data_IF_647272750980
#
_entry.id   IF_647272750980
#
_cell.length_a   1.000
_cell.length_b   1.000
_cell.length_c   1.000
_cell.angle_alpha   90.00
_cell.angle_beta   90.00
_cell.angle_gamma   90.00
#
_symmetry.space_group_name_H-M   'P 1'
#
loop_
_entity.id
_entity.type
_entity.pdbx_description
1 polymer ?
#
# COMPACT_ATOMS: atom_id res chain seq x y z
N UNK A 1 -18.31 -10.36 19.22
CA UNK A 1 -16.90 -9.75 19.18
C UNK A 1 -15.55 -10.65 18.34
N UNK A 2 -15.41 -9.98 17.53
CA UNK A 2 -13.93 -10.70 16.89
C UNK A 2 -12.56 -10.41 18.17
N UNK A 3 -12.23 -9.05 18.42
CA UNK A 3 -11.12 -9.02 19.21
C UNK A 3 -11.31 -8.15 19.92
N UNK A 4 -10.36 -7.78 20.21
CA UNK A 4 -10.10 -5.69 21.20
C UNK A 4 -8.48 -5.64 20.94
N UNK A 5 -8.19 -4.31 20.61
CA UNK A 5 -7.10 -3.29 20.23
C UNK A 5 -7.36 -2.44 21.03
N UNK A 6 -6.12 -1.62 22.28
CA UNK A 6 -6.44 -0.98 22.91
C UNK A 6 -7.24 -0.31 23.91
N UNK A 7 -8.37 -1.59 24.21
CA UNK A 7 -9.43 -1.02 24.78
C UNK A 7 -10.71 -0.69 23.90
N UNK A 8 -10.25 -0.77 22.52
CA UNK A 8 -11.57 -0.78 21.55
C UNK A 8 -11.93 -2.25 20.80
N UNK A 9 -13.33 -2.46 21.26
CA UNK A 9 -14.16 -3.79 20.93
C UNK A 9 -14.01 -3.24 19.34
N UNK A 10 -13.46 -4.84 18.53
CA UNK A 10 -14.55 -4.56 17.32
C UNK A 10 -15.64 -5.54 16.60
N UNK A 11 -16.66 -5.47 16.70
CA UNK A 11 -17.85 -6.21 16.76
C UNK A 11 -17.88 -6.67 15.73
N UNK A 12 -18.12 -8.17 15.30
CA UNK A 12 -18.12 -9.25 13.99
C UNK A 12 -18.97 -8.61 13.30
N UNK A 13 -20.58 -7.70 13.20
CA UNK A 13 -20.79 -7.03 12.22
C UNK A 13 -19.53 -5.87 11.50
N UNK A 14 -18.72 -4.96 12.27
CA UNK A 14 -18.49 -4.46 11.92
C UNK A 14 -16.86 -4.84 11.06
N UNK A 15 -16.21 -6.40 11.56
CA UNK A 15 -15.76 -6.54 10.71
C UNK A 15 -16.05 -7.65 9.64
N UNK A 16 -17.33 -7.85 9.86
CA UNK A 16 -17.86 -8.18 8.31
C UNK A 16 -18.09 -7.02 7.40
N UNK A 17 -18.47 -6.31 8.02
CA UNK A 17 -18.59 -5.12 6.81
C UNK A 17 -16.76 -4.61 6.14
N UNK A 18 -15.39 -4.73 7.30
CA UNK A 18 -14.98 -4.60 6.68
C UNK A 18 -14.08 -5.25 5.46
N UNK A 19 -14.51 -6.71 6.03
CA UNK A 19 -14.34 -8.42 4.83
C UNK A 19 -15.26 -7.60 3.57
N UNK A 20 -16.39 -7.33 3.65
CA UNK A 20 -17.44 -7.59 2.42
C UNK A 20 -16.40 -5.97 1.91
N UNK A 21 -16.03 -4.59 1.99
CA UNK A 21 -15.82 -3.88 1.44
C UNK A 21 -14.29 -4.35 0.94
N UNK A 22 -13.37 -4.72 1.04
CA UNK A 22 -12.14 -6.05 0.84
C UNK A 22 -12.31 -6.81 0.13
N UNK A 23 -13.55 -7.40 0.25
CA UNK A 23 -13.86 -8.37 -1.23
C UNK A 23 -14.39 -7.81 -2.09
N UNK A 24 -15.19 -6.94 -1.80
CA UNK A 24 -15.69 -5.85 -3.53
C UNK A 24 -14.47 -5.38 -4.13
N UNK A 25 -14.13 -5.03 -3.14
CA UNK A 25 -12.36 -3.99 -4.20
C UNK A 25 -11.65 -4.99 -4.48
N UNK A 26 -11.66 -6.10 -4.53
CA UNK A 26 -10.73 -7.16 -4.77
C UNK A 26 -11.13 -8.18 -6.09
N UNK A 27 -12.70 -8.38 -6.02
CA UNK A 27 -13.38 -8.61 -6.67
C UNK A 27 -13.51 -7.88 -8.27
N UNK A 28 -13.27 -6.55 -7.91
CA UNK A 28 -13.74 -5.44 -9.19
C UNK A 28 -11.97 -5.24 -9.31
N UNK A 29 -10.69 -5.31 -8.19
CA UNK A 29 -9.61 -5.48 -9.24
C UNK A 29 -9.61 -6.86 -10.50
N UNK A 30 -9.90 -7.78 -9.62
CA UNK A 30 -10.02 -9.18 -10.95
C UNK A 30 -10.46 -8.86 -12.31
N UNK A 31 -11.49 -8.36 -12.03
CA UNK A 31 -12.51 -7.90 -13.42
C UNK A 31 -11.92 -6.75 -14.21
N UNK A 32 -11.60 -5.83 -13.69
CA UNK A 32 -10.23 -5.04 -14.63
C UNK A 32 -9.03 -5.48 -15.28
N UNK A 33 -8.93 -6.37 -14.48
CA UNK A 33 -7.76 -7.69 -15.00
C UNK A 33 -7.98 -8.83 -16.21
N UNK A 34 -9.25 -8.90 -16.28
CA UNK A 34 -10.29 -9.50 -17.63
C UNK A 34 -10.25 -10.70 -16.61
N UNK A 35 -10.44 -10.97 -15.21
CA UNK A 35 -11.26 -12.45 -14.78
C UNK A 35 -11.94 -12.42 -14.37
N UNK A 36 -12.66 -13.35 -13.91
CA UNK A 36 -14.21 -13.36 -13.87
C UNK A 36 -14.88 -12.84 -12.24
N UNK A 37 -14.11 -12.51 -11.28
CA UNK A 37 -14.01 -12.04 -10.20
C UNK A 37 -14.51 -12.48 -9.24
N UNK A 38 -14.68 -13.84 -9.23
CA UNK A 38 -15.12 -14.92 -8.49
C UNK A 38 -13.92 -15.19 -7.28
N UNK A 39 -14.39 -15.21 -5.61
CA UNK A 39 -13.49 -15.59 -4.95
C UNK A 39 -13.69 -16.76 -4.56
N UNK A 40 -12.35 -17.67 -4.44
CA UNK A 40 -12.46 -18.45 -4.13
C UNK A 40 -12.90 -18.69 -2.19
N UNK A 41 -13.09 -19.89 -1.63
CA UNK A 41 -13.13 -19.81 0.23
C UNK A 41 -11.77 -19.54 0.48
N UNK A 42 -10.44 -19.99 0.32
CA UNK A 42 -9.26 -19.61 0.51
C UNK A 42 -8.55 -18.10 0.10
N UNK A 43 -9.31 -17.65 -1.05
CA UNK A 43 -8.63 -15.87 -1.53
C UNK A 43 -9.72 -15.23 0.02
N UNK A 44 -11.23 -15.41 0.00
CA UNK A 44 -12.11 -14.92 0.91
C UNK A 44 -11.64 -15.42 2.55
N UNK A 45 -10.69 -16.53 3.12
CA UNK A 45 -10.37 -16.52 4.30
C UNK A 45 -9.01 -15.20 3.97
N UNK A 46 -8.18 -15.44 3.24
CA UNK A 46 -6.61 -14.79 3.02
C UNK A 46 -7.44 -13.10 2.84
N UNK A 47 -8.78 -12.72 3.05
CA UNK A 47 -9.22 -11.30 2.90
C UNK A 47 -9.20 -11.60 4.51
N UNK A 48 -10.07 -11.91 5.02
CA UNK A 48 -10.50 -11.73 6.48
C UNK A 48 -9.21 -12.00 7.43
N UNK A 49 -7.95 -12.41 7.06
CA UNK A 49 -6.91 -12.38 7.76
C UNK A 49 -6.26 -10.86 7.63
N UNK A 50 -5.90 -10.49 6.39
CA UNK A 50 -5.39 -9.07 5.96
C UNK A 50 -6.55 -8.50 6.34
N UNK A 51 -7.62 -8.46 6.48
CA UNK A 51 -8.53 -6.88 6.96
C UNK A 51 -8.39 -7.02 8.73
N UNK A 52 -7.93 -8.21 9.09
CA UNK A 52 -7.52 -8.26 11.01
C UNK A 52 -6.70 -7.36 11.09
N UNK A 53 -5.25 -7.69 9.99
CA UNK A 53 -3.43 -7.37 10.28
C UNK A 53 -3.98 -5.66 9.94
N UNK A 54 -4.45 -5.62 9.53
CA UNK A 54 -4.63 -4.16 8.82
C UNK A 54 -5.46 -3.45 10.12
N UNK A 55 -6.36 -3.61 10.79
CA UNK A 55 -7.27 -3.20 11.65
C UNK A 55 -5.95 -3.03 12.72
N UNK A 56 -5.31 -4.16 13.05
CA UNK A 56 -5.08 -4.07 14.06
C UNK A 56 -3.92 -2.83 14.13
N UNK A 57 -2.76 -2.90 12.58
CA UNK A 57 -1.98 -1.61 12.62
C UNK A 57 -2.35 -0.21 12.72
N UNK A 58 -3.65 -0.44 12.09
CA UNK A 58 -4.36 0.91 11.81
C UNK A 58 -4.49 1.60 13.21
N UNK A 59 -5.34 0.34 13.98
CA UNK A 59 -5.56 0.86 15.72
C UNK A 59 -4.20 1.08 16.11
N UNK A 60 -2.80 0.49 16.34
CA UNK A 60 -1.69 0.75 16.83
C UNK A 60 -1.20 2.34 16.44
N UNK A 61 -1.00 2.40 15.02
CA UNK A 61 -0.77 3.26 14.48
C UNK A 61 -1.19 4.79 15.16
N UNK A 62 -3.19 4.65 15.08
CA UNK A 62 -4.10 5.45 15.56
C UNK A 62 -3.76 5.85 17.13
N UNK A 63 -3.36 4.85 17.60
CA UNK A 63 -3.18 4.77 19.39
C UNK A 63 -2.30 5.88 19.79
N UNK A 64 -0.54 5.81 19.16
CA UNK A 64 0.38 6.40 19.38
C UNK A 64 0.20 7.45 18.85
N UNK A 65 -0.51 8.00 17.15
CA UNK A 65 -0.94 9.44 17.02
C UNK A 65 -1.59 10.24 17.77
N UNK A 66 -2.55 9.87 18.09
CA UNK A 66 -3.23 10.21 19.40
C UNK A 66 -2.86 10.64 20.19
N UNK A 67 -1.87 10.41 21.24
CA UNK A 67 -0.93 10.34 22.18
C UNK A 67 -0.18 11.49 22.00
N UNK A 68 0.10 11.46 20.57
CA UNK A 68 1.25 12.59 20.07
C UNK A 68 0.41 13.84 19.56
N UNK A 69 -0.65 14.15 19.49
CA UNK A 69 -1.53 15.12 19.01
C UNK A 69 -1.52 14.72 17.33
N UNK A 70 -1.55 14.24 17.06
CA UNK A 70 -0.75 13.85 15.02
C UNK A 70 -2.21 13.65 14.73
N UNK A 71 -2.68 13.81 13.50
CA UNK A 71 -3.82 13.73 12.61
C UNK A 71 -3.27 13.95 11.26
N UNK A 72 -4.34 13.76 10.33
CA UNK A 72 -4.66 14.18 8.90
C UNK A 72 -5.48 15.30 8.97
N UNK A 73 -5.04 16.20 8.27
CA UNK A 73 -6.03 17.59 7.99
C UNK A 73 -6.49 17.51 6.69
N UNK A 74 -7.57 17.83 6.59
CA UNK A 74 -8.59 17.99 4.98
C UNK A 74 -7.38 18.64 4.10
N UNK A 75 -6.62 19.46 4.72
CA UNK A 75 -5.60 20.00 3.66
C UNK A 75 -4.39 19.34 2.96
N UNK A 76 -4.22 18.29 4.36
CA UNK A 76 -3.03 17.03 3.92
C UNK A 76 -3.66 16.66 2.49
N UNK A 77 -5.00 15.78 2.83
CA UNK A 77 -5.61 14.90 1.99
C UNK A 77 -5.63 15.46 0.74
N UNK A 78 -6.06 16.70 0.46
CA UNK A 78 -6.21 17.57 -0.68
C UNK A 78 -4.72 17.61 -1.34
N UNK A 79 -3.71 18.12 -0.82
CA UNK A 79 -2.71 17.78 -1.53
C UNK A 79 -1.74 16.62 -1.93
N UNK A 80 -2.19 15.64 -1.09
CA UNK A 80 -1.82 14.18 -1.69
C UNK A 80 -2.96 14.07 -2.90
N UNK A 81 -4.00 14.65 -2.81
CA UNK A 81 -4.65 13.86 -4.21
C UNK A 81 -3.99 14.43 -5.22
N UNK A 82 -3.87 15.90 -4.97
CA UNK A 82 -3.09 17.01 -6.25
C UNK A 82 -1.61 16.20 -6.38
N UNK A 83 -1.15 15.67 -5.89
CA UNK A 83 0.25 15.41 -5.76
C UNK A 83 0.19 14.03 -6.70
N UNK A 84 -0.94 13.33 -6.36
CA UNK A 84 -1.24 12.22 -7.08
C UNK A 84 -0.43 10.86 -7.17
N UNK A 85 0.53 10.96 -5.87
CA UNK A 85 1.51 10.02 -5.93
C UNK A 85 1.70 9.35 -4.63
N UNK A 86 0.20 9.21 -4.02
CA UNK A 86 -0.18 7.89 -2.52
C UNK A 86 -0.11 6.76 -3.26
N UNK A 87 0.41 5.98 -2.46
CA UNK A 87 0.05 4.70 -3.01
C UNK A 87 -1.47 3.96 -2.71
N UNK A 88 -2.58 4.68 -2.19
CA UNK A 88 -3.87 4.17 -2.46
C UNK A 88 -4.21 4.64 -3.59
N UNK A 89 -3.61 5.77 -4.37
CA UNK A 89 -4.62 6.36 -5.57
C UNK A 89 -3.96 5.50 -6.47
N UNK A 90 -2.44 4.60 -6.59
CA UNK A 90 -2.49 3.62 -7.96
C UNK A 90 -3.73 3.28 -8.74
N UNK A 91 -4.23 2.46 -7.46
CA UNK A 91 -5.70 1.59 -7.71
C UNK A 91 -6.90 3.02 -8.56
N UNK A 92 -6.82 3.91 -8.50
CA UNK A 92 -7.68 4.85 -8.60
C UNK A 92 -7.19 5.50 -10.07
N UNK A 93 -5.35 5.59 -10.57
CA UNK A 93 -4.87 5.78 -11.79
C UNK A 93 -6.02 4.91 -12.78
N UNK A 94 -6.01 3.67 -12.86
CA UNK A 94 -6.33 2.86 -13.94
C UNK A 94 -8.29 3.36 -13.93
N UNK A 95 -9.07 4.18 -13.39
CA UNK A 95 -9.99 4.71 -13.74
C UNK A 95 -10.29 6.89 -13.60
N UNK A 96 -9.06 7.36 -12.75
CA UNK A 96 -9.32 8.84 -12.66
C UNK A 96 -7.43 9.12 -13.57
N UNK A 97 -7.13 8.17 -14.38
CA UNK A 97 -5.60 8.98 -15.20
C UNK A 97 -5.78 9.35 -15.75
N UNK A 98 -4.72 9.99 -16.15
CA UNK A 98 -4.51 11.25 -17.13
C UNK A 98 -3.80 10.43 -18.45
N UNK A 99 -4.54 10.49 -19.53
CA UNK A 99 -4.10 9.47 -20.38
C UNK A 99 -2.82 9.49 -20.90
N UNK A 100 -2.09 10.67 -20.70
CA UNK A 100 -0.78 10.88 -21.10
C UNK A 100 0.39 10.49 -20.03
N UNK A 101 0.10 10.42 -18.79
CA UNK A 101 1.10 10.34 -17.98
C UNK A 101 0.90 8.71 -17.33
N UNK A 102 -0.10 8.57 -17.72
CA UNK A 102 -0.64 7.10 -16.68
C UNK A 102 -0.84 7.28 -14.94
N UNK A 103 -1.11 8.67 -14.72
CA UNK A 103 -0.94 9.00 -12.80
C UNK A 103 -2.04 9.72 -12.98
N UNK A 104 -2.79 9.37 -11.59
CA UNK A 104 -3.81 10.23 -11.14
C UNK A 104 -4.14 11.19 -11.20
N UNK A 105 -5.57 11.99 -11.44
CA UNK A 105 -5.46 13.15 -12.22
C UNK A 105 -7.27 13.51 -11.04
N UNK A 106 -6.66 14.28 -10.32
CA UNK A 106 -7.54 15.16 -9.62
C UNK A 106 -8.73 15.80 -9.94
N UNK A 107 -8.57 16.35 -10.89
CA UNK A 107 -9.52 17.10 -12.34
C UNK A 107 -10.88 16.00 -12.57
N UNK A 108 -10.65 14.62 -12.61
CA UNK A 108 -10.82 13.62 -13.65
C UNK A 108 -12.19 13.31 -11.96
N UNK A 109 -11.48 12.97 -11.30
CA UNK A 109 -12.17 12.91 -9.87
C UNK A 109 -13.42 13.62 -9.39
N UNK A 110 -12.79 14.93 -9.36
CA UNK A 110 -13.89 16.04 -9.27
C UNK A 110 -14.99 16.05 -9.97
N UNK A 111 -14.57 16.12 -11.34
CA UNK A 111 -15.69 16.09 -12.50
C UNK A 111 -16.73 15.00 -12.31
N UNK A 112 -16.16 13.30 -11.76
CA UNK A 112 -16.54 12.55 -11.27
C UNK A 112 -17.85 12.62 -10.32
N UNK A 113 -17.13 13.39 -8.86
CA UNK A 113 -17.41 13.07 -8.15
C UNK A 113 -18.75 14.51 -7.83
N UNK A 114 -18.94 15.16 -8.50
CA UNK A 114 -19.61 16.42 -9.08
C UNK A 114 -21.06 16.03 -9.69
N UNK A 115 -20.50 14.79 -10.74
CA UNK A 115 -21.97 14.47 -11.74
C UNK A 115 -22.42 13.33 -11.29
N UNK A 116 -21.60 12.49 -10.71
CA UNK A 116 -22.14 10.93 -10.54
C UNK A 116 -23.33 11.11 -10.23
N UNK A 117 -24.04 11.59 -9.16
CA UNK A 117 -25.57 11.57 -8.67
C UNK A 117 -26.80 11.50 -9.81
N UNK A 118 -25.99 12.71 -11.08
CA UNK A 118 -27.11 12.71 -11.96
C UNK A 118 -26.96 12.14 -12.95
N UNK A 119 -25.77 11.52 -13.10
CA UNK A 119 -25.69 10.43 -14.05
C UNK A 119 -26.32 9.44 -13.74
N UNK A 120 -26.25 8.44 -12.21
CA UNK A 120 -27.36 7.48 -11.94
C UNK A 120 -28.81 7.84 -11.99
N UNK A 121 -28.99 8.95 -12.33
CA UNK A 121 -30.39 9.65 -12.19
C UNK A 121 -30.79 9.35 -13.80
N UNK A 122 -29.64 10.02 -14.62
CA UNK A 122 -30.20 9.52 -16.21
C UNK A 122 -29.87 8.34 -16.45
N UNK A 123 -28.78 7.38 -16.21
CA UNK A 123 -28.97 6.01 -16.11
C UNK A 123 -30.39 5.05 -15.77
N UNK A 124 -31.00 5.66 -14.78
CA UNK A 124 -32.22 5.36 -14.24
C UNK A 124 -33.13 5.36 -15.28
N UNK A 125 -33.18 7.15 -15.71
CA UNK A 125 -34.11 7.15 -16.60
C UNK A 125 -33.95 6.42 -18.21
N UNK A 126 -33.09 6.05 -18.52
CA UNK A 126 -32.57 5.13 -19.44
C UNK A 126 -32.98 3.49 -19.37
N UNK A 127 -33.24 3.41 -18.22
CA UNK A 127 -33.63 2.16 -17.53
C UNK A 127 -32.29 1.45 -18.01
N UNK A 128 -30.87 1.80 -17.54
CA UNK A 128 -30.37 1.14 -17.94
C UNK A 128 -28.94 0.66 -16.34
N UNK A 129 -29.95 -0.46 -15.78
CA UNK A 129 -29.07 -1.06 -14.72
C UNK A 129 -27.46 -0.82 -14.58
N UNK A 130 -27.19 -1.50 -15.53
CA UNK A 130 -25.64 -1.94 -15.43
C UNK A 130 -24.87 -0.32 -15.55
N UNK A 131 -25.41 0.52 -16.16
CA UNK A 131 -24.53 1.65 -16.00
C UNK A 131 -24.83 2.40 -14.69
N UNK A 132 -25.88 2.31 -13.56
CA UNK A 132 -26.25 2.22 -12.56
C UNK A 132 -25.11 1.51 -11.97
N UNK A 133 -25.04 0.24 -11.76
CA UNK A 133 -23.91 -0.47 -11.14
C UNK A 133 -22.50 0.26 -11.16
N UNK A 134 -22.20 0.09 -12.42
CA UNK A 134 -20.75 0.85 -12.58
C UNK A 134 -20.55 2.03 -11.63
N UNK A 135 -21.28 3.48 -12.28
CA UNK A 135 -21.24 4.24 -11.48
C UNK A 135 -21.31 3.87 -9.82
N UNK A 136 -21.86 3.28 -9.40
CA UNK A 136 -22.18 2.89 -7.77
C UNK A 136 -21.13 2.24 -7.57
N UNK A 137 -19.89 1.56 -8.10
CA UNK A 137 -19.09 0.62 -8.19
C UNK A 137 -17.53 1.67 -7.90
N UNK A 138 -17.75 2.82 -8.89
CA UNK A 138 -16.59 3.54 -8.65
C UNK A 138 -16.69 4.79 -7.76
N UNK A 139 -18.11 4.66 -7.65
CA UNK A 139 -18.17 5.01 -6.20
C UNK A 139 -17.66 4.83 -5.04
N UNK A 140 -18.01 3.75 -4.40
CA UNK A 140 -17.50 2.71 -3.53
C UNK A 140 -15.99 2.58 -3.36
N UNK A 141 -15.40 2.26 -4.53
CA UNK A 141 -13.88 2.13 -4.63
C UNK A 141 -13.34 3.10 -4.03
N UNK A 142 -13.91 4.51 -4.83
CA UNK A 142 -13.15 6.04 -4.07
C UNK A 142 -13.73 6.05 -2.37
N UNK A 143 -14.67 5.82 -1.87
CA UNK A 143 -14.98 6.07 -0.73
C UNK A 143 -14.04 5.19 0.08
N UNK A 144 -13.76 4.05 -0.24
CA UNK A 144 -12.41 3.21 0.15
C UNK A 144 -10.86 3.25 0.47
N UNK A 145 -10.96 3.90 -0.81
CA UNK A 145 -9.34 4.35 -1.64
C UNK A 145 -9.14 6.06 -0.41
N UNK A 146 -9.62 6.78 -0.23
CA UNK A 146 -10.04 7.77 0.96
C UNK A 146 -9.81 7.35 2.06
N UNK A 147 -10.65 6.36 2.29
CA UNK A 147 -10.14 5.82 3.95
C UNK A 147 -9.09 5.35 3.63
N UNK A 148 -8.23 4.71 3.02
CA UNK A 148 -7.12 3.88 2.75
C UNK A 148 -5.81 5.12 2.74
N UNK A 149 -6.23 6.04 1.89
CA UNK A 149 -5.50 7.81 1.47
C UNK A 149 -5.31 8.58 3.10
N UNK A 150 -5.91 8.47 3.88
CA UNK A 150 -6.65 8.70 5.36
C UNK A 150 -5.24 7.82 6.11
N UNK A 151 -5.15 6.64 5.75
CA UNK A 151 -4.55 5.55 6.73
C UNK A 151 -3.23 5.87 6.62
N UNK A 152 -3.14 5.82 5.08
CA UNK A 152 -1.67 6.01 4.60
C UNK A 152 -0.52 7.16 5.19
N UNK A 153 -1.43 8.55 4.95
CA UNK A 153 -0.73 9.67 5.48
C UNK A 153 -0.58 9.49 7.04
N UNK A 154 -1.60 8.81 7.36
CA UNK A 154 -0.94 9.36 8.69
C UNK A 154 0.02 8.13 9.18
N UNK A 155 0.11 6.88 8.82
CA UNK A 155 1.23 6.28 8.92
C UNK A 155 2.60 6.97 8.60
N UNK A 156 2.37 7.68 7.37
CA UNK A 156 3.76 8.41 6.92
C UNK A 156 3.86 9.14 7.88
N UNK A 157 3.29 10.07 8.62
CA UNK A 157 3.34 11.09 9.18
C UNK A 157 3.88 10.03 11.21
N UNK A 158 3.57 9.40 10.98
CA UNK A 158 4.50 8.41 12.32
C UNK A 158 5.55 8.07 12.26
N UNK A 159 6.27 7.47 10.64
CA UNK A 159 7.18 7.09 10.34
C UNK A 159 7.90 8.07 10.41
N UNK A 160 7.48 9.02 9.56
CA UNK A 160 8.09 10.15 9.85
C UNK A 160 9.05 10.74 11.25
N UNK A 161 8.85 10.79 12.31
CA UNK A 161 9.46 11.04 13.45
C UNK A 161 10.34 10.63 13.67
N UNK A 162 10.27 9.23 13.70
CA UNK A 162 11.19 8.21 13.55
C UNK A 162 12.42 8.07 12.55
N UNK A 163 11.69 8.69 11.17
CA UNK A 163 12.99 9.18 10.64
C UNK A 163 13.92 10.29 10.85
N UNK A 164 13.21 11.55 11.09
CA UNK A 164 13.76 12.46 11.85
C UNK A 164 14.55 12.76 12.86
N UNK A 165 14.08 11.70 14.27
CA UNK A 165 15.19 10.92 15.10
C UNK A 165 16.15 10.38 14.56
N UNK A 166 16.63 9.97 13.49
CA UNK A 166 17.63 9.68 13.15
C UNK A 166 18.78 10.91 12.33
N UNK A 167 19.49 11.26 13.54
CA UNK A 167 21.03 12.19 12.69
C UNK A 167 21.86 11.70 12.31
N UNK A 168 22.03 11.85 10.83
CA UNK A 168 22.94 11.00 9.69
C UNK A 168 24.15 11.34 10.54
N UNK A 169 25.27 10.81 10.69
CA UNK A 169 26.08 10.77 10.82
C UNK A 169 27.23 10.79 9.32
N UNK A 170 27.73 12.25 9.57
CA UNK A 170 28.90 12.28 8.18
C UNK A 170 29.74 11.50 7.73
N UNK A 171 30.38 11.22 9.07
CA UNK A 171 31.07 10.31 8.65
C UNK A 171 30.85 8.76 7.96
N UNK A 172 29.98 8.10 8.48
CA UNK A 172 29.24 7.05 8.22
C UNK A 172 28.60 7.08 6.72
N UNK A 173 28.10 8.60 6.61
CA UNK A 173 27.06 9.04 5.66
C UNK A 173 28.76 9.25 4.26
N UNK A 174 29.74 9.58 4.56
CA UNK A 174 31.40 9.46 3.76
C UNK A 174 31.58 7.95 3.53
N UNK A 175 31.76 7.13 4.57
CA UNK A 175 31.96 6.11 4.47
C UNK A 175 31.04 4.88 3.48
N UNK A 176 30.13 5.19 3.85
CA UNK A 176 28.80 4.34 2.87
C UNK A 176 29.17 4.97 1.17
N UNK A 177 29.40 6.36 1.39
CA UNK A 177 29.32 7.02 -0.08
C UNK A 177 30.60 6.05 -0.94
N UNK A 178 32.47 6.02 0.01
CA UNK A 178 33.14 5.76 -0.66
C UNK A 178 33.07 4.10 -1.12
N UNK A 179 32.57 3.32 0.07
CA UNK A 179 32.48 1.88 0.02
C UNK A 179 31.63 1.38 -2.05
N UNK A 180 30.31 2.72 -1.84
CA UNK A 180 29.92 3.08 -3.55
C UNK A 180 30.51 2.99 -4.68
N UNK A 181 31.39 3.99 -4.70
CA UNK A 181 32.11 4.76 -5.43
C UNK A 181 33.85 4.91 -5.50
N UNK A 182 33.99 3.76 -4.92
CA UNK A 182 35.39 3.70 -5.05
C UNK A 182 35.53 2.46 -5.29
N UNK A 183 36.45 2.34 -6.94
CA UNK A 183 37.04 1.19 -7.16
C UNK A 183 38.43 1.11 -6.88
N UNK A 184 38.31 -0.16 -6.21
CA UNK A 184 39.70 -0.88 -6.16
C UNK A 184 40.50 -1.59 -7.20
N UNK A 185 41.43 -1.49 -7.46
CA UNK A 185 42.21 -2.67 -8.35
C UNK A 185 42.84 -3.32 -6.97
N UNK A 186 42.78 -5.22 -7.45
CA UNK A 186 43.03 -5.65 -6.53
C UNK A 186 43.87 -7.00 -7.36
N UNK A 187 44.93 -7.24 -6.92
CA UNK A 187 45.98 -8.70 -8.05
C UNK A 187 45.80 -9.69 -6.93
N UNK A 188 44.82 -10.99 -7.52
CA UNK A 188 44.54 -11.78 -6.75
C UNK A 188 46.23 -13.44 -7.07
N UNK A 189 46.74 -13.25 -5.95
CA UNK A 189 47.22 -14.84 -6.29
C UNK A 189 46.81 -15.91 -6.03
N UNK A 190 46.14 -16.97 -6.76
CA UNK A 190 45.39 -18.42 -5.92
C UNK A 190 46.20 -19.43 -6.36
N UNK A 191 46.83 -19.87 -5.30
CA UNK A 191 47.37 -21.22 -5.47
C UNK A 191 46.40 -22.37 -4.94
N UNK A 192 46.05 -23.14 -6.34
CA UNK A 192 44.91 -24.04 -6.00
C UNK A 192 45.69 -25.76 -5.61
N UNK A 193 45.16 -25.99 -4.49
CA UNK A 193 45.37 -27.28 -3.76
C UNK A 193 46.09 -28.46 -5.27
N UNK A 194 45.48 -27.88 -6.10
CA UNK A 194 45.88 -29.29 -6.90
C UNK A 194 47.07 -28.98 -7.37
N UNK A 195 47.74 -27.87 -7.46
CA UNK A 195 49.07 -27.67 -8.02
C UNK A 195 49.74 -27.75 -6.69
N UNK A 196 49.70 -28.50 -5.23
CA UNK A 196 50.53 -28.92 -4.75
C UNK A 196 50.51 -31.36 -4.85
N UNK A 197 52.21 -31.23 -4.99
CA UNK A 197 51.93 -32.59 -5.79
C UNK A 197 51.53 -33.30 -3.88
N UNK A 198 50.82 -34.53 -4.14
CA UNK A 198 50.87 -34.99 -3.08
C UNK A 198 51.68 -36.14 -2.61
N UNK A 199 53.13 -36.37 -3.03
CA UNK A 199 54.34 -36.49 -2.74
C UNK A 199 54.91 -35.73 -1.86
N UNK A 200 54.76 -34.57 -1.27
CA UNK A 200 55.57 -33.22 -0.68
C UNK A 200 54.56 -33.13 0.45
N UNK A 201 53.76 -33.85 0.99
CA UNK A 201 52.69 -34.09 1.86
C UNK A 201 53.26 -35.25 3.16
N UNK A 202 53.47 -34.81 4.19
CA UNK A 202 53.83 -36.28 5.24
C UNK A 202 52.23 -35.63 5.80
N UNK A 203 51.38 -36.77 6.18
CA UNK A 203 50.04 -36.91 7.17
C UNK A 203 51.14 -37.47 8.84
N UNK A 204 51.77 -37.43 9.64
CA UNK A 204 51.67 -37.76 10.65
C UNK A 204 50.71 -37.84 11.57
N UNK A 205 50.54 -39.34 12.06
CA UNK A 205 48.97 -39.86 12.70
C UNK A 205 49.97 -39.08 14.17
N UNK A 206 49.13 -37.94 14.47
CA UNK A 206 49.30 -37.37 16.04
C UNK A 206 48.09 -37.03 16.69
#
# INVERSE_FOLDING_TARGET
QVGEVFGKKLSIQDFQTMVDEQSEVTKLQMRMQGQDGNLTDQQTEQIREQVWQQYVQDQMVKHECDKLGIYVTDGEVQEALRLGNAQSLQMMAGLFGNPQTGRFDLAQLQSFLKDYKKTIQQAQQANNPEAVEQIMMVKKLWDYSEKQLRSELLSNKYNMLFAMGFVSNPIAARAAFDERNIEKNAVVAALPYTAIEGKDIQVTDE
#
